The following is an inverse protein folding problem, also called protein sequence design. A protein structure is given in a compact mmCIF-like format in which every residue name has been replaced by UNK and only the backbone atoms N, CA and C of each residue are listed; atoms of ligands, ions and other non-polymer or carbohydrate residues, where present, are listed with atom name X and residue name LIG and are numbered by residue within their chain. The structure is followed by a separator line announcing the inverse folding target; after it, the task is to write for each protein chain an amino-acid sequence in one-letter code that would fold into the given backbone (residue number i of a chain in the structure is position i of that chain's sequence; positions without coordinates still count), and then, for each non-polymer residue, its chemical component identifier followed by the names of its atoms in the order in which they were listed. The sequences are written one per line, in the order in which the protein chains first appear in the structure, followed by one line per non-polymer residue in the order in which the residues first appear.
data_IF_353680006233
#
_entry.id   IF_353680006233
#
_cell.length_a   1.000
_cell.length_b   1.000
_cell.length_c   1.000
_cell.angle_alpha   90.00
_cell.angle_beta   90.00
_cell.angle_gamma   90.00
#
_symmetry.space_group_name_H-M   'P 1'
#
loop_
_entity.id
_entity.type
_entity.pdbx_description
1 polymer ?
#
# COMPACT_ATOMS: atom_id res chain seq x y z
N UNK A 1 2.24 -2.76 -12.09
CA UNK A 1 1.50 -3.99 -11.89
C UNK A 1 1.17 -3.80 -13.37
N UNK A 2 0.15 -2.32 -13.70
CA UNK A 2 -0.73 -2.47 -14.69
C UNK A 2 0.40 -2.09 -15.86
N UNK A 3 0.03 -2.93 -17.00
CA UNK A 3 0.89 -1.98 -18.38
C UNK A 3 0.59 -0.54 -18.94
N UNK A 4 2.16 -0.14 -19.34
CA UNK A 4 1.91 0.97 -19.35
C UNK A 4 1.27 1.50 -21.24
N UNK A 5 1.28 0.52 -21.87
CA UNK A 5 0.67 0.15 -23.14
C UNK A 5 -0.45 -0.76 -23.49
N UNK A 6 -1.55 -0.48 -24.48
CA UNK A 6 -2.12 -1.20 -24.63
C UNK A 6 -2.61 -1.07 -26.29
N UNK A 7 -3.01 -2.65 -26.78
CA UNK A 7 -3.17 -2.72 -28.29
C UNK A 7 -4.83 -2.46 -28.64
N UNK A 8 -5.02 -1.28 -28.78
CA UNK A 8 -6.58 -0.50 -29.20
C UNK A 8 -6.81 -1.51 -30.58
N UNK A 9 -7.92 -2.00 -31.23
CA UNK A 9 -8.10 -2.31 -32.48
C UNK A 9 -9.17 -1.27 -32.88
N UNK A 10 -9.08 -0.52 -34.13
CA UNK A 10 -9.64 0.23 -34.73
C UNK A 10 -9.48 0.04 -36.24
N UNK A 11 -11.07 -0.24 -36.26
CA UNK A 11 -11.66 -0.50 -37.88
C UNK A 11 -10.82 -1.49 -38.19
N UNK A 12 -10.31 -2.95 -37.64
CA UNK A 12 -9.55 -3.48 -37.80
C UNK A 12 -8.15 -3.46 -38.03
N UNK A 13 -7.99 -2.52 -37.84
CA UNK A 13 -6.13 -1.97 -37.62
C UNK A 13 -5.67 -1.90 -36.11
N UNK A 14 -4.79 -2.46 -35.56
CA UNK A 14 -4.03 -2.52 -34.32
C UNK A 14 -3.02 -1.08 -34.39
N UNK A 15 -3.49 -0.31 -33.24
CA UNK A 15 -2.98 0.04 -32.71
C UNK A 15 -2.11 0.37 -31.15
N UNK A 16 -1.19 0.97 -31.32
CA UNK A 16 -0.73 0.64 -29.76
C UNK A 16 -1.02 1.99 -28.99
N UNK A 17 -1.29 1.70 -27.92
CA UNK A 17 -1.66 3.01 -27.26
C UNK A 17 -1.44 3.25 -25.67
N UNK A 18 -1.46 4.48 -25.01
CA UNK A 18 -1.62 4.24 -23.73
C UNK A 18 -2.23 3.64 -22.90
N UNK A 19 -2.36 2.79 -21.81
CA UNK A 19 -3.36 1.65 -21.29
C UNK A 19 -4.50 3.14 -20.36
N UNK A 20 -3.61 3.91 -19.92
CA UNK A 20 -4.45 5.40 -19.44
C UNK A 20 -5.44 5.92 -20.58
N UNK A 21 -4.87 5.73 -21.56
CA UNK A 21 -5.65 6.86 -22.79
C UNK A 21 -6.92 5.74 -23.22
N UNK A 22 -6.77 4.68 -22.78
CA UNK A 22 -8.32 3.22 -22.92
C UNK A 22 -9.41 3.86 -22.14
N UNK A 23 -10.67 3.70 -23.13
CA UNK A 23 -12.18 4.32 -22.92
C UNK A 23 -12.30 2.99 -22.44
N UNK A 24 -13.67 3.43 -21.97
CA UNK A 24 -15.47 2.12 -21.76
C UNK A 24 -15.70 1.60 -23.31
N UNK A 25 -15.69 0.49 -23.58
CA UNK A 25 -16.00 0.72 -25.12
C UNK A 25 -14.92 -0.09 -25.93
N UNK A 26 -13.42 0.57 -25.76
CA UNK A 26 -12.47 -0.14 -26.48
C UNK A 26 -12.68 -1.36 -26.95
N UNK A 27 -12.70 -2.04 -28.03
CA UNK A 27 -11.70 -2.86 -28.24
C UNK A 27 -10.22 -3.17 -28.30
N UNK A 28 -9.94 -3.86 -27.32
CA UNK A 28 -8.36 -4.24 -27.36
C UNK A 28 -8.01 -5.80 -27.86
N UNK A 29 -6.62 -5.90 -28.12
CA UNK A 29 -6.34 -7.08 -28.39
C UNK A 29 -5.04 -7.75 -26.93
N UNK A 30 -4.73 -9.07 -26.72
CA UNK A 30 -3.92 -9.57 -25.72
C UNK A 30 -3.50 -10.68 -26.38
N UNK A 31 -2.35 -10.81 -26.13
CA UNK A 31 -1.54 -12.24 -26.83
C UNK A 31 -0.98 -12.43 -25.97
N UNK A 32 -0.26 -13.57 -26.39
CA UNK A 32 0.67 -14.53 -24.92
C UNK A 32 1.60 -13.88 -24.24
N UNK A 33 1.71 -13.28 -23.24
CA UNK A 33 2.75 -12.71 -22.47
C UNK A 33 2.52 -11.28 -22.10
N UNK A 34 1.50 -10.75 -22.44
CA UNK A 34 0.94 -9.40 -22.66
C UNK A 34 0.25 -9.65 -21.01
N UNK A 35 0.08 -8.43 -20.80
CA UNK A 35 -0.54 -8.30 -19.16
C UNK A 35 -2.13 -7.54 -20.16
N UNK A 36 -3.43 -8.18 -19.30
CA UNK A 36 -4.55 -7.38 -19.44
C UNK A 36 -4.55 -5.91 -19.26
N UNK A 37 -4.98 -5.24 -20.45
CA UNK A 37 -4.59 -3.49 -19.25
C UNK A 37 -5.79 -2.90 -18.40
N UNK A 38 -7.64 -3.12 -18.66
CA UNK A 38 -8.30 -2.93 -17.86
C UNK A 38 -9.22 -3.78 -17.91
N UNK A 39 -10.48 -3.83 -16.71
CA UNK A 39 -11.05 -4.99 -16.98
C UNK A 39 -12.57 -4.70 -18.16
N UNK A 40 -12.62 -5.90 -18.37
CA UNK A 40 -13.60 -6.25 -19.77
C UNK A 40 -14.21 -7.49 -20.27
N UNK A 41 -14.31 -7.65 -21.42
CA UNK A 41 -15.41 -8.94 -21.27
C UNK A 41 -14.20 -9.40 -22.79
N UNK A 42 -14.46 -10.51 -22.70
CA UNK A 42 -13.60 -11.01 -24.02
C UNK A 42 -14.91 -11.36 -25.23
N UNK A 43 -14.43 -10.91 -26.16
CA UNK A 43 -15.45 -10.71 -27.78
C UNK A 43 -14.88 -11.89 -28.47
N UNK A 44 -13.73 -12.06 -28.69
CA UNK A 44 -13.41 -13.29 -29.48
C UNK A 44 -12.08 -14.08 -29.22
N UNK A 45 -11.80 -14.93 -29.34
CA UNK A 45 -10.51 -15.87 -29.62
C UNK A 45 -10.46 -16.61 -27.94
N UNK A 46 -9.37 -17.08 -27.48
CA UNK A 46 -9.45 -17.62 -26.37
C UNK A 46 -7.84 -17.81 -25.91
N UNK A 47 -7.80 -17.81 -24.51
CA UNK A 47 -6.48 -17.74 -23.99
C UNK A 47 -6.70 -18.24 -22.70
N UNK A 48 -5.46 -18.40 -21.71
CA UNK A 48 -5.26 -18.69 -20.59
C UNK A 48 -4.85 -17.51 -19.85
N UNK A 49 -5.59 -17.28 -18.42
CA UNK A 49 -5.29 -15.66 -18.14
C UNK A 49 -4.70 -16.03 -16.45
N UNK A 50 -3.37 -15.68 -16.47
CA UNK A 50 -2.95 -15.92 -14.52
C UNK A 50 -3.76 -15.25 -13.93
N UNK A 51 -4.01 -15.04 -12.89
CA UNK A 51 -4.88 -14.01 -12.41
C UNK A 51 -4.64 -14.12 -10.58
N UNK A 52 -3.16 -14.53 -10.44
CA UNK A 52 -2.60 -15.32 -9.23
C UNK A 52 -2.71 -13.82 -8.30
N UNK A 53 -2.18 -12.96 -9.42
CA UNK A 53 -1.96 -11.24 -8.61
C UNK A 53 -3.07 -10.90 -7.98
N UNK A 54 -4.01 -11.28 -8.50
CA UNK A 54 -5.53 -10.76 -7.78
C UNK A 54 -6.08 -11.84 -7.04
N UNK A 55 -6.58 -12.66 -7.53
CA UNK A 55 -6.70 -13.86 -6.28
C UNK A 55 -6.32 -14.56 -5.49
N UNK A 56 -4.79 -14.71 -5.76
CA UNK A 56 -4.16 -15.78 -4.91
C UNK A 56 -3.84 -16.98 -5.85
N UNK A 57 -4.71 -17.37 -6.51
CA UNK A 57 -4.81 -18.53 -6.88
C UNK A 57 -3.84 -18.96 -8.07
N UNK A 58 -3.25 -19.93 -7.82
CA UNK A 58 -2.06 -20.23 -8.75
C UNK A 58 -2.35 -21.26 -10.12
N UNK A 59 -3.47 -21.33 -10.31
CA UNK A 59 -4.11 -22.07 -11.32
C UNK A 59 -4.28 -20.74 -12.66
N UNK A 60 -3.47 -20.69 -14.03
CA UNK A 60 -4.61 -20.25 -14.54
C UNK A 60 -5.71 -20.62 -15.41
N UNK A 61 -6.98 -19.35 -15.76
CA UNK A 61 -8.08 -19.50 -15.92
C UNK A 61 -8.48 -19.92 -17.14
N UNK A 62 -8.77 -20.16 -18.18
CA UNK A 62 -9.23 -20.28 -19.22
C UNK A 62 -10.52 -19.37 -19.44
N UNK A 63 -10.17 -18.68 -20.49
CA UNK A 63 -11.13 -17.46 -20.72
C UNK A 63 -11.36 -18.01 -22.45
N UNK A 64 -12.70 -17.67 -22.74
CA UNK A 64 -13.07 -17.65 -24.21
C UNK A 64 -13.93 -16.29 -24.49
N UNK A 65 -15.03 -16.08 -25.29
CA UNK A 65 -15.86 -15.45 -25.79
C UNK A 65 -16.76 -15.19 -24.49
N UNK A 66 -17.28 -14.28 -23.95
CA UNK A 66 -18.11 -13.61 -22.96
C UNK A 66 -17.34 -13.91 -21.98
N UNK A 67 -16.27 -14.34 -21.69
CA UNK A 67 -15.57 -14.30 -20.35
C UNK A 67 -15.18 -13.08 -19.64
N UNK A 68 -15.18 -12.72 -18.60
CA UNK A 68 -14.49 -11.66 -17.85
C UNK A 68 -13.44 -12.11 -17.15
N UNK A 69 -12.58 -10.92 -17.45
CA UNK A 69 -11.02 -10.19 -17.73
C UNK A 69 -10.88 -9.31 -16.73
N UNK A 70 -10.03 -9.56 -15.84
CA UNK A 70 -9.61 -8.46 -14.90
C UNK A 70 -7.89 -7.68 -15.40
N UNK A 71 -8.63 -6.07 -15.07
CA UNK A 71 -6.97 -5.69 -15.66
C UNK A 71 -5.40 -5.81 -14.78
N UNK A 72 -4.54 -6.17 -15.38
CA UNK A 72 -3.21 -6.41 -14.73
C UNK A 72 -3.23 -7.90 -14.62
N UNK A 73 -3.86 -8.44 -15.25
CA UNK A 73 -3.82 -10.03 -15.31
C UNK A 73 -2.87 -10.29 -16.22
N UNK A 74 -2.36 -11.26 -16.89
CA UNK A 74 -1.58 -11.81 -17.47
C UNK A 74 -1.92 -12.94 -18.21
N UNK A 75 -1.87 -13.08 -19.92
CA UNK A 75 -1.93 -13.71 -20.40
C UNK A 75 -0.68 -14.79 -20.56
N UNK A 76 -1.68 -16.02 -20.19
CA UNK A 76 -0.11 -17.02 -20.52
C UNK A 76 -0.43 -17.61 -21.97
N UNK A 77 -1.38 -18.14 -22.54
CA UNK A 77 -1.68 -19.10 -23.60
C UNK A 77 -2.54 -18.45 -24.28
N UNK A 78 -2.00 -18.15 -25.21
CA UNK A 78 -3.49 -18.21 -26.59
C UNK A 78 -3.57 -16.34 -27.04
N UNK A 79 -4.36 -16.21 -27.46
CA UNK A 79 -4.92 -14.53 -27.65
C UNK A 79 -6.21 -14.22 -28.14
N UNK A 80 -6.63 -13.35 -27.24
CA UNK A 80 -8.18 -12.38 -27.21
C UNK A 80 -8.43 -11.27 -27.55
N UNK A 81 -9.49 -11.26 -28.17
CA UNK A 81 -9.61 -9.49 -28.18
C UNK A 81 -10.79 -9.17 -27.17
N UNK A 82 -10.76 -8.08 -26.36
CA UNK A 82 -11.80 -7.76 -25.27
C UNK A 82 -12.55 -6.15 -25.44
N UNK A 83 -13.28 -6.20 -24.72
CA UNK A 83 -14.13 -4.78 -24.57
C UNK A 83 -13.82 -4.35 -23.08
N UNK A 84 -13.31 -3.33 -23.40
CA UNK A 84 -13.10 -2.22 -22.17
C UNK A 84 -14.51 -1.84 -21.40
N UNK A 85 -14.52 -2.74 -20.15
CA UNK A 85 -16.26 -1.93 -19.72
C UNK A 85 -15.81 -1.47 -18.18
N UNK A 86 -14.67 -1.66 -17.59
CA UNK A 86 -14.12 -0.68 -16.50
C UNK A 86 -12.54 0.11 -16.87
N UNK A 87 -12.23 1.38 -16.60
CA UNK A 87 -11.23 1.56 -16.65
C UNK A 87 -10.42 2.87 -15.75
N UNK A 88 -9.03 2.93 -15.67
CA UNK A 88 -8.85 3.70 -14.56
C UNK A 88 -9.50 3.55 -13.24
N UNK A 89 -10.01 4.20 -12.18
CA UNK A 89 -10.21 4.30 -10.80
C UNK A 89 -11.65 3.34 -10.91
N UNK A 90 -12.33 2.89 -11.84
CA UNK A 90 -13.40 1.97 -11.75
C UNK A 90 -12.90 0.53 -11.71
N UNK A 91 -11.38 0.33 -12.19
CA UNK A 91 -10.93 -1.11 -12.10
C UNK A 91 -10.72 -1.59 -11.07
N UNK A 92 -10.79 -3.05 -10.77
CA UNK A 92 -10.73 -4.17 -9.57
C UNK A 92 -9.64 -3.82 -8.85
N UNK A 93 -8.55 -3.46 -9.65
CA UNK A 93 -6.85 -3.46 -8.97
C UNK A 93 -6.82 -1.57 -8.24
N UNK A 94 -7.65 -1.09 -8.67
CA UNK A 94 -8.01 0.32 -8.35
C UNK A 94 -8.35 0.07 -7.24
N UNK A 95 -9.38 -0.48 -6.67
CA UNK A 95 -10.17 -0.23 -6.27
C UNK A 95 -9.86 -1.20 -4.80
N UNK A 96 -9.21 -2.28 -5.04
CA UNK A 96 -7.90 -3.15 -3.98
C UNK A 96 -7.13 -2.48 -3.28
N UNK A 97 -6.29 -1.34 -4.53
CA UNK A 97 -5.33 0.01 -4.14
C UNK A 97 -5.67 0.73 -2.79
N UNK A 98 -7.31 1.33 -3.25
CA UNK A 98 -7.59 2.23 -2.39
C UNK A 98 -8.36 1.49 -1.30
N UNK A 99 -8.43 0.53 -0.97
CA UNK A 99 -9.14 -0.22 0.14
C UNK A 99 -7.78 -0.68 1.08
N UNK A 100 -6.61 -1.02 0.53
CA UNK A 100 -5.31 -0.86 1.28
C UNK A 100 -5.00 -0.04 1.58
N UNK A 101 -5.01 1.52 0.78
CA UNK A 101 -4.41 2.86 1.19
C UNK A 101 -5.56 2.97 2.15
N UNK A 102 -6.62 3.03 2.50
CA UNK A 102 -7.68 3.51 3.15
C UNK A 102 -7.16 2.78 4.85
N UNK A 103 -6.87 1.47 5.17
CA UNK A 103 -6.78 0.57 5.99
C UNK A 103 -5.37 0.85 6.40
N UNK A 104 -4.56 1.47 5.66
CA UNK A 104 -2.86 1.75 6.22
C UNK A 104 -2.83 3.29 6.74
N UNK A 105 -3.72 3.74 5.61
CA UNK A 105 -3.46 5.59 6.31
C UNK A 105 -4.60 5.62 7.61
N UNK A 106 -5.27 4.97 7.58
CA UNK A 106 -6.06 5.40 9.27
C UNK A 106 -5.39 5.02 10.55
N UNK A 107 -4.49 5.69 10.35
CA UNK A 107 -3.53 5.34 11.55
C UNK A 107 -4.35 5.40 12.75
N UNK A 108 -4.52 4.20 13.50
CA UNK A 108 -5.74 3.94 14.92
C UNK A 108 -5.61 5.90 15.81
N UNK A 109 -6.63 5.93 16.01
CA UNK A 109 -6.62 7.44 17.09
C UNK A 109 -5.86 7.17 18.20
N UNK A 110 -5.64 6.20 18.80
CA UNK A 110 -4.93 5.94 19.52
C UNK A 110 -3.45 6.28 19.78
N UNK A 111 -2.85 5.94 17.91
CA UNK A 111 -1.48 6.10 17.52
C UNK A 111 -1.46 7.74 17.89
N UNK A 112 -2.01 8.38 17.44
CA UNK A 112 -2.55 10.04 17.04
C UNK A 112 -2.48 10.88 18.32
N UNK A 113 -2.91 10.17 19.44
CA UNK A 113 -2.64 10.19 20.81
C UNK A 113 -1.78 10.19 21.51
N UNK A 114 -0.90 9.20 21.04
CA UNK A 114 0.23 8.50 22.06
C UNK A 114 1.22 9.55 21.35
N UNK A 115 1.29 10.35 19.78
CA UNK A 115 2.49 11.07 19.31
C UNK A 115 2.04 12.04 19.48
N UNK A 116 0.86 13.25 20.19
CA UNK A 116 0.94 14.15 20.85
C UNK A 116 0.78 14.08 22.03
N UNK A 117 0.61 12.92 22.84
CA UNK A 117 1.41 12.75 24.27
C UNK A 117 3.16 13.00 24.47
N UNK A 118 3.49 12.21 23.61
CA UNK A 118 5.22 11.88 23.53
C UNK A 118 5.40 13.24 22.90
N UNK A 119 4.90 14.54 21.97
CA UNK A 119 5.49 15.31 21.35
C UNK A 119 5.51 16.48 22.63
N UNK A 120 4.46 16.17 23.55
CA UNK A 120 4.83 17.12 25.30
C UNK A 120 5.13 16.67 25.57
N UNK A 121 5.70 15.08 25.97
CA UNK A 121 6.34 14.85 27.15
C UNK A 121 7.95 14.59 27.06
N UNK A 122 8.08 14.68 26.03
CA UNK A 122 9.70 14.29 25.72
C UNK A 122 10.66 15.94 25.67
N UNK A 123 10.37 17.27 25.43
CA UNK A 123 10.36 18.62 25.64
C UNK A 123 10.11 18.83 27.55
N UNK A 124 9.17 18.30 28.06
CA UNK A 124 9.05 18.07 29.66
C UNK A 124 10.18 17.53 30.22
N UNK A 125 10.80 16.29 29.96
CA UNK A 125 11.77 15.66 30.68
C UNK A 125 13.06 15.99 30.31
N UNK A 126 13.24 16.47 29.37
CA UNK A 126 14.45 17.12 28.88
C UNK A 126 14.66 18.84 29.72
N UNK A 127 13.84 19.28 29.39
CA UNK A 127 13.73 20.42 30.57
C UNK A 127 13.87 20.14 32.09
N UNK A 128 13.43 19.02 32.50
CA UNK A 128 13.59 18.53 34.37
C UNK A 128 15.52 18.00 33.91
N UNK A 129 15.57 17.40 33.08
CA UNK A 129 17.07 16.80 33.10
C UNK A 129 17.92 17.76 33.02
N UNK A 130 17.52 19.03 32.26
CA UNK A 130 18.57 20.24 32.52
C UNK A 130 18.31 20.78 33.56
N UNK A 131 17.43 20.91 34.33
CA UNK A 131 17.22 21.24 35.63
C UNK A 131 18.12 20.97 36.68
N UNK A 132 17.91 19.58 36.65
CA UNK A 132 18.45 18.52 37.22
C UNK A 132 20.00 18.52 37.49
N UNK A 133 20.31 18.58 36.27
CA UNK A 133 21.95 19.08 36.08
C UNK A 133 22.17 20.49 36.40
N UNK A 134 21.96 21.29 36.24
CA UNK A 134 22.29 22.58 36.90
C UNK A 134 22.08 22.80 38.04
N UNK A 135 21.35 21.86 38.96
CA UNK A 135 21.19 22.01 40.43
C UNK A 135 22.12 21.03 41.28
N UNK A 136 22.36 19.66 40.50
CA UNK A 136 23.74 19.36 41.18
C UNK A 136 25.22 19.99 41.04
N UNK A 137 25.53 20.78 39.69
CA UNK A 137 26.42 21.96 39.67
C UNK A 137 26.54 22.96 40.57
N UNK A 138 25.20 23.50 40.85
CA UNK A 138 24.82 24.41 41.72
C UNK A 138 25.50 24.44 43.28
N UNK A 139 24.93 23.03 43.65
CA UNK A 139 25.57 22.04 45.40
C UNK A 139 27.06 21.58 44.83
N UNK A 140 27.68 21.97 44.19
CA UNK A 140 29.56 21.79 44.02
C UNK A 140 29.51 20.19 44.08
N UNK A 141 28.84 19.50 43.24
CA UNK A 141 29.04 18.15 42.62
C UNK A 141 29.82 17.74 41.51
N UNK A 142 30.59 17.11 41.49
CA UNK A 142 31.48 16.84 40.24
C UNK A 142 30.53 16.00 39.02
N UNK A 143 31.40 17.15 38.21
CA UNK A 143 30.41 16.93 36.65
C UNK A 143 29.81 15.67 36.28
N UNK A 144 30.73 14.73 36.96
CA UNK A 144 30.58 13.30 36.62
C UNK A 144 29.06 13.07 37.07
N UNK A 145 28.82 13.23 38.67
CA UNK A 145 27.47 12.71 39.19
C UNK A 145 26.36 13.94 38.74
N UNK A 146 26.38 14.95 38.01
CA UNK A 146 25.86 15.90 37.94
C UNK A 146 25.38 15.11 36.22
N UNK A 147 25.81 15.01 35.82
CA UNK A 147 25.73 14.13 34.46
C UNK A 147 24.60 12.85 34.43
N UNK A 148 25.08 11.83 35.47
CA UNK A 148 24.85 10.69 35.74
C UNK A 148 23.35 10.53 36.08
N UNK A 149 23.10 11.82 37.12
CA UNK A 149 21.74 12.20 37.28
C UNK A 149 20.84 12.70 36.13
N UNK A 150 21.28 13.28 35.79
CA UNK A 150 20.39 13.91 34.47
C UNK A 150 20.30 12.92 33.63
N UNK A 151 21.39 11.96 33.06
CA UNK A 151 21.21 11.04 32.16
C UNK A 151 20.39 9.90 32.74
N UNK A 152 20.11 9.92 33.42
CA UNK A 152 18.94 8.70 34.70
C UNK A 152 17.90 8.95 34.23
N UNK A 153 17.47 10.29 34.70
CA UNK A 153 15.92 11.23 34.19
C UNK A 153 15.50 11.01 32.85
N UNK A 154 16.55 10.94 31.70
CA UNK A 154 16.23 11.17 30.44
C UNK A 154 15.94 9.17 30.00
N UNK A 155 16.37 8.36 30.86
CA UNK A 155 16.40 7.01 30.37
C UNK A 155 15.02 6.30 30.87
N UNK A 156 14.99 6.67 32.38
CA UNK A 156 13.65 6.04 32.73
C UNK A 156 12.65 6.77 32.62
N UNK A 157 12.53 8.23 31.85
CA UNK A 157 11.30 8.37 31.44
C UNK A 157 11.11 8.28 29.79
N UNK A 158 12.12 7.37 29.25
CA UNK A 158 11.88 6.95 28.08
C UNK A 158 10.52 6.58 27.52
N UNK A 159 9.37 6.75 27.05
CA UNK A 159 8.44 6.24 26.43
C UNK A 159 8.17 5.15 25.48
N UNK A 160 9.71 4.50 25.17
CA UNK A 160 9.70 3.49 23.97
C UNK A 160 9.21 2.79 24.25
N UNK A 161 8.39 2.02 25.25
CA UNK A 161 7.57 0.34 25.35
C UNK A 161 6.11 1.28 25.06
N UNK A 162 5.69 2.74 24.64
CA UNK A 162 4.63 2.78 24.19
C UNK A 162 4.45 3.21 22.76
N UNK A 163 5.79 3.35 22.01
CA UNK A 163 5.85 3.19 20.74
C UNK A 163 5.59 1.68 20.04
N UNK A 164 6.67 0.82 20.83
CA UNK A 164 6.32 -1.07 20.19
C UNK A 164 5.36 -1.27 20.49
N UNK A 165 4.42 -0.97 21.88
CA UNK A 165 3.25 -1.58 22.18
C UNK A 165 2.02 -1.85 21.31
N UNK A 166 2.07 -0.35 20.60
CA UNK A 166 0.42 -0.17 20.44
C UNK A 166 0.58 -0.72 18.70
N UNK A 167 1.45 -0.94 18.19
CA UNK A 167 1.17 -1.60 16.64
C UNK A 167 1.31 -2.97 16.92
N UNK A 168 1.56 -4.05 17.87
CA UNK A 168 1.66 -5.49 17.76
C UNK A 168 0.40 -5.62 19.26
N UNK A 169 -0.37 -4.91 20.17
CA UNK A 169 -2.08 -4.98 20.47
C UNK A 169 -2.80 -4.66 19.57
N UNK A 170 -2.22 -3.68 18.10
CA UNK A 170 -3.19 -3.94 16.67
C UNK A 170 -3.62 -4.75 16.37
N UNK A 171 -2.22 -5.46 15.41
CA UNK A 171 -1.98 -6.40 14.90
C UNK A 171 -2.84 -7.93 15.67
N UNK A 172 -2.74 -7.75 17.20
CA UNK A 172 -3.18 -9.20 17.52
C UNK A 172 -4.83 -9.34 18.35
N UNK A 173 -5.18 -8.05 18.07
CA UNK A 173 -6.82 -7.78 18.36
C UNK A 173 -7.61 -7.67 16.79
N UNK A 174 -7.03 -7.36 15.84
CA UNK A 174 -7.65 -7.13 14.48
C UNK A 174 -7.66 -8.20 13.99
N UNK A 175 -6.75 -9.91 14.38
CA UNK A 175 -6.27 -10.98 13.62
C UNK A 175 -7.53 -12.15 14.41
N UNK A 176 -8.45 -12.13 14.76
CA UNK A 176 -9.44 -12.52 15.49
C UNK A 176 -10.69 -12.72 14.45
#
# INVERSE_FOLDING_TARGET
LSPKMATRVEDGVEVQVPAASVRVGDVLMVRTGESVPVDGVVLEGEGSVDESVITGEPLPKSVHAGSAVTGATVNTAGWFTMRAEHVGEETVLAGIIRLVDEATSSKAPIEKMADKISGVFVPVVIAIAVVVFAVWLAVGAELSVALTYAISVLVISCPCALGLATPTAIMVGTGR
#
